data_IF_126422449266
#
_entry.id   IF_126422449266
#
_cell.length_a   1.000
_cell.length_b   1.000
_cell.length_c   1.000
_cell.angle_alpha   90.00
_cell.angle_beta   90.00
_cell.angle_gamma   90.00
#
_symmetry.space_group_name_H-M   'P 1'
#
loop_
_entity.id
_entity.type
_entity.pdbx_description
1 polymer ?
#
# COMPACT_ATOMS: atom_id res chain seq x y z
N UNK A 1 -19.36 -4.04 7.30
CA UNK A 1 -18.23 -4.79 7.74
C UNK A 1 -17.23 -3.38 7.27
N UNK A 2 -16.55 -3.07 8.17
CA UNK A 2 -15.39 -1.98 8.27
C UNK A 2 -14.23 -2.59 7.15
N UNK A 3 -13.91 -1.88 6.26
CA UNK A 3 -13.00 -2.54 4.94
C UNK A 3 -11.72 -2.24 5.90
N UNK A 4 -10.74 -3.02 5.37
CA UNK A 4 -9.66 -3.26 6.16
C UNK A 4 -8.21 -2.98 4.66
N UNK A 5 -7.41 -1.81 5.75
CA UNK A 5 -6.06 -1.31 4.60
C UNK A 5 -5.25 -1.97 5.59
N UNK A 6 -4.11 -2.34 4.62
CA UNK A 6 -2.22 -2.59 5.21
C UNK A 6 -1.91 -1.46 4.18
N UNK A 7 -0.90 -1.03 5.29
CA UNK A 7 0.10 -0.02 4.84
C UNK A 7 1.79 -0.76 4.82
N UNK A 8 2.64 -0.78 4.06
CA UNK A 8 3.99 -1.65 4.04
C UNK A 8 4.73 -0.49 3.83
N UNK A 9 5.54 0.18 4.64
CA UNK A 9 6.20 1.47 4.44
C UNK A 9 6.81 0.90 6.26
N UNK A 10 8.41 1.88 5.85
CA UNK A 10 9.28 1.64 6.97
C UNK A 10 9.73 3.05 7.44
N UNK A 11 8.76 4.13 7.39
CA UNK A 11 8.53 5.57 7.22
C UNK A 11 7.39 5.42 7.98
N UNK A 12 7.86 6.08 9.38
CA UNK A 12 6.97 6.10 10.50
C UNK A 12 5.96 7.34 9.98
N UNK A 13 6.36 8.51 9.67
CA UNK A 13 5.32 9.71 9.20
C UNK A 13 4.51 9.35 8.41
N UNK A 14 4.71 8.74 7.41
CA UNK A 14 3.80 8.19 5.73
C UNK A 14 3.27 7.40 6.66
N UNK A 15 3.49 6.15 7.60
CA UNK A 15 2.09 5.32 8.16
C UNK A 15 1.24 5.94 9.34
N UNK A 16 1.88 7.24 9.56
CA UNK A 16 1.05 7.93 11.04
C UNK A 16 -0.36 8.96 10.08
N UNK A 17 0.64 9.71 8.90
CA UNK A 17 -0.40 10.08 7.78
C UNK A 17 -1.32 8.97 7.23
N UNK A 18 -1.14 7.89 6.55
CA UNK A 18 -2.12 7.58 6.23
C UNK A 18 -2.80 6.47 7.14
N UNK A 19 -3.01 6.36 8.50
CA UNK A 19 -3.15 6.21 9.17
C UNK A 19 -4.68 6.86 9.35
N UNK A 20 -4.39 8.36 9.33
CA UNK A 20 -5.04 9.36 10.30
C UNK A 20 -6.02 9.05 8.62
N UNK A 21 -5.93 9.75 7.74
CA UNK A 21 -6.47 9.40 6.21
C UNK A 21 -7.50 8.08 5.83
N UNK A 22 -6.90 6.74 6.27
CA UNK A 22 -7.56 5.74 5.57
C UNK A 22 -8.86 5.82 7.26
N UNK A 23 -8.77 5.97 8.30
CA UNK A 23 -9.21 6.25 9.43
C UNK A 23 -10.67 7.17 8.79
N UNK A 24 -10.52 8.27 8.55
CA UNK A 24 -11.13 9.11 8.13
C UNK A 24 -12.26 8.54 7.30
N UNK A 25 -11.73 7.87 5.87
CA UNK A 25 -12.12 6.91 4.97
C UNK A 25 -13.01 5.72 5.33
N UNK A 26 -13.04 5.36 6.91
CA UNK A 26 -13.81 4.37 7.11
C UNK A 26 -13.04 2.96 7.66
N UNK A 27 -11.88 3.06 7.16
CA UNK A 27 -11.01 1.73 7.20
C UNK A 27 -10.68 1.51 8.33
N UNK A 28 -10.06 0.00 8.45
CA UNK A 28 -9.57 -0.75 9.68
C UNK A 28 -7.37 -0.58 9.44
N UNK A 29 -7.07 -0.42 10.20
CA UNK A 29 -5.54 -0.16 9.43
C UNK A 29 -4.63 -1.09 10.29
N UNK A 30 -3.99 -1.38 9.17
CA UNK A 30 -2.24 -2.52 9.49
C UNK A 30 -1.51 -1.54 9.04
N UNK A 31 0.14 -1.84 9.57
CA UNK A 31 1.21 -2.06 9.30
C UNK A 31 2.12 -2.40 9.40
N UNK A 32 2.75 -2.58 7.98
CA UNK A 32 3.86 -3.40 8.41
C UNK A 32 5.70 -2.14 7.84
N UNK A 33 6.35 -2.51 8.34
CA UNK A 33 7.34 -2.08 8.42
C UNK A 33 8.17 -2.59 7.19
N UNK A 34 8.58 -4.00 6.98
CA UNK A 34 9.12 -4.66 5.73
C UNK A 34 8.15 -5.31 4.80
N UNK A 35 9.09 -5.92 3.89
CA UNK A 35 8.03 -6.66 3.07
C UNK A 35 8.00 -7.99 3.83
N UNK A 36 8.64 -8.28 4.52
CA UNK A 36 8.58 -9.79 4.70
C UNK A 36 7.36 -9.39 5.78
N UNK A 37 7.43 -8.55 6.66
CA UNK A 37 6.34 -8.79 7.88
C UNK A 37 4.60 -8.56 6.92
N UNK A 38 4.85 -7.49 5.97
CA UNK A 38 3.60 -7.31 5.02
C UNK A 38 3.11 -8.60 4.49
N UNK A 39 3.99 -9.18 3.70
CA UNK A 39 3.81 -10.71 3.27
C UNK A 39 3.24 -11.75 4.63
N UNK A 40 4.07 -11.85 5.36
CA UNK A 40 3.30 -12.80 6.90
C UNK A 40 1.89 -12.00 7.46
N UNK A 41 1.34 -10.94 6.94
CA UNK A 41 0.33 -10.64 7.41
C UNK A 41 -0.56 -10.78 6.33
N UNK A 42 -0.36 -10.44 5.12
CA UNK A 42 -1.40 -10.99 3.98
C UNK A 42 -1.26 -12.38 3.80
N UNK A 43 -0.75 -13.36 4.54
CA UNK A 43 -0.69 -15.05 4.57
C UNK A 43 -1.75 -14.80 5.31
N UNK A 44 -1.93 -14.14 6.53
CA UNK A 44 -2.84 -14.89 8.42
C UNK A 44 -4.21 -13.89 8.24
N UNK A 45 -4.45 -12.82 6.96
CA UNK A 45 -6.05 -11.94 6.73
C UNK A 45 -6.07 -11.79 5.19
N UNK A 46 -7.21 -10.97 5.22
CA UNK A 46 -7.47 -10.74 3.83
C UNK A 46 -7.66 -9.56 3.89
N UNK A 47 -7.11 -8.42 3.15
CA UNK A 47 -7.33 -6.94 3.15
C UNK A 47 -8.23 -6.30 1.91
N UNK A 48 -8.71 -5.17 1.51
CA UNK A 48 -9.71 -4.64 0.78
C UNK A 48 -8.42 -3.71 0.16
N UNK A 49 -7.54 -3.33 0.39
CA UNK A 49 -7.00 -2.57 0.34
C UNK A 49 -5.21 -2.54 1.02
N UNK A 50 -4.50 -2.31 -0.29
CA UNK A 50 -2.97 -2.76 0.28
C UNK A 50 -2.19 -1.56 -0.22
N UNK A 51 -1.13 -1.02 0.68
CA UNK A 51 -0.19 0.33 0.05
C UNK A 51 0.96 -0.12 0.51
N UNK A 52 1.97 -0.15 -0.81
CA UNK A 52 3.27 -0.37 -0.68
C UNK A 52 4.49 0.32 -1.39
N UNK A 53 5.09 0.68 -0.40
CA UNK A 53 6.61 1.37 -0.63
C UNK A 53 7.20 0.72 -1.89
N UNK A 54 7.89 1.51 -2.47
CA UNK A 54 8.68 0.79 -3.71
C UNK A 54 10.09 0.62 -2.70
N UNK A 55 10.81 1.58 -2.39
CA UNK A 55 12.03 0.64 -1.20
C UNK A 55 11.80 0.61 -0.04
N UNK A 56 11.41 -0.87 0.26
CA UNK A 56 11.68 -1.13 1.49
C UNK A 56 13.04 -1.82 2.28
N UNK A 57 13.15 -1.95 3.02
CA UNK A 57 14.67 -2.42 3.56
C UNK A 57 15.13 -3.60 3.22
N UNK A 58 14.47 -4.51 3.00
CA UNK A 58 14.53 -5.96 2.76
C UNK A 58 14.16 -6.26 0.95
N UNK A 59 13.44 -5.47 0.38
CA UNK A 59 13.16 -5.75 -1.27
C UNK A 59 12.32 -4.80 -1.22
N UNK A 60 12.25 -4.64 -3.01
CA UNK A 60 11.39 -4.00 -3.66
C UNK A 60 10.17 -4.13 -3.60
N UNK A 61 9.14 -2.61 -3.80
CA UNK A 61 7.88 -3.24 -3.74
C UNK A 61 7.03 -4.15 -4.62
N UNK A 62 7.61 -4.16 -5.78
CA UNK A 62 7.08 -4.74 -6.69
C UNK A 62 7.52 -6.35 -6.43
N UNK A 63 8.82 -6.77 -6.01
CA UNK A 63 8.62 -8.08 -5.21
C UNK A 63 7.93 -8.73 -4.07
N UNK A 64 7.24 -7.51 -3.72
CA UNK A 64 6.36 -7.63 -2.52
C UNK A 64 5.20 -8.40 -3.63
N UNK A 65 4.59 -7.24 -4.12
CA UNK A 65 3.80 -7.60 -4.76
C UNK A 65 3.60 -9.27 -5.72
N UNK A 66 4.37 -9.13 -6.41
CA UNK A 66 4.89 -10.92 -6.75
C UNK A 66 4.68 -11.66 -5.91
N UNK A 67 4.93 -11.81 -4.79
CA UNK A 67 5.29 -12.54 -3.36
C UNK A 67 3.71 -13.07 -3.22
N UNK A 68 2.83 -12.06 -2.77
CA UNK A 68 1.46 -11.75 -2.43
C UNK A 68 0.91 -12.47 -3.79
N UNK A 69 0.91 -12.13 -4.87
CA UNK A 69 0.18 -13.16 -5.95
C UNK A 69 0.58 -14.08 -6.08
N UNK A 70 1.98 -14.50 -5.93
CA UNK A 70 2.09 -16.14 -5.77
C UNK A 70 1.54 -16.95 -5.04
N UNK A 71 1.19 -16.54 -3.78
CA UNK A 71 1.21 -17.02 -2.92
C UNK A 71 -0.77 -17.19 -2.34
N UNK A 72 -1.10 -16.68 -3.86
CA UNK A 72 -2.60 -16.60 -3.87
C UNK A 72 -3.12 -15.18 -2.55
N UNK A 73 -2.56 -14.65 -1.75
CA UNK A 73 -3.21 -13.69 -0.78
C UNK A 73 -3.92 -12.64 -1.41
N UNK A 74 -5.44 -12.32 -0.52
CA UNK A 74 -6.02 -11.72 -0.74
C UNK A 74 -6.00 -10.24 -0.33
N UNK A 75 -5.44 -9.60 -1.10
CA UNK A 75 -4.86 -8.14 -0.88
C UNK A 75 -5.92 -7.27 -1.56
N UNK A 76 -6.82 -7.09 -2.13
CA UNK A 76 -7.52 -6.49 -2.58
C UNK A 76 -6.90 -5.57 -3.66
N UNK A 77 -7.00 -3.87 -3.54
CA UNK A 77 -6.60 -3.17 -4.51
C UNK A 77 -5.36 -2.84 -3.92
N UNK A 78 -3.98 -2.68 -4.94
CA UNK A 78 -2.84 -2.51 -4.89
C UNK A 78 -2.49 -1.15 -5.20
N UNK A 79 -1.93 -0.55 -4.10
CA UNK A 79 -1.36 0.60 -4.14
C UNK A 79 0.31 1.15 -4.26
N UNK A 80 0.94 1.56 -4.84
CA UNK A 80 2.54 1.78 -4.94
C UNK A 80 2.48 3.16 -4.64
N UNK A 81 3.57 2.96 -3.88
CA UNK A 81 3.50 4.21 -2.95
C UNK A 81 5.65 5.04 -3.36
N UNK A 82 5.59 5.80 -4.06
CA UNK A 82 7.21 6.26 -4.20
C UNK A 82 7.26 7.58 -4.15
N UNK A 83 8.47 8.33 -4.06
CA UNK A 83 8.79 9.90 -4.58
C UNK A 83 9.68 9.89 -5.85
N UNK A 84 9.71 9.12 -6.81
CA UNK A 84 10.05 8.58 -7.89
C UNK A 84 9.26 8.90 -9.24
N UNK A 85 9.07 9.98 -9.54
CA UNK A 85 8.02 9.99 -10.29
C UNK A 85 8.12 9.41 -11.71
N UNK A 86 8.90 8.86 -12.12
CA UNK A 86 9.08 7.58 -13.31
C UNK A 86 8.08 6.65 -13.09
N UNK A 87 8.00 5.98 -11.40
CA UNK A 87 7.20 4.77 -11.35
C UNK A 87 5.60 5.35 -11.50
N UNK A 88 5.57 6.52 -12.04
CA UNK A 88 3.90 6.72 -11.98
C UNK A 88 3.53 6.66 -13.32
N UNK A 89 4.35 6.32 -14.12
CA UNK A 89 4.49 5.71 -16.08
C UNK A 89 4.45 4.82 -15.93
N UNK A 90 4.83 3.90 -14.70
CA UNK A 90 5.47 2.08 -15.07
C UNK A 90 4.39 1.42 -14.42
N UNK A 91 3.68 2.11 -12.92
CA UNK A 91 3.28 1.07 -11.89
C UNK A 91 2.06 0.54 -12.16
N UNK A 92 1.46 0.11 -12.97
CA UNK A 92 0.30 -0.23 -14.10
C UNK A 92 1.12 -1.58 -14.71
N UNK A 93 2.24 -1.28 -15.59
CA UNK A 93 3.15 -2.59 -15.76
C UNK A 93 3.84 -3.35 -15.04
N UNK A 94 3.75 -2.74 -13.98
CA UNK A 94 4.58 -3.53 -12.68
C UNK A 94 2.74 -4.43 -11.75
N UNK A 95 2.06 -4.34 -12.39
CA UNK A 95 0.77 -4.73 -11.71
C UNK A 95 0.63 -4.33 -10.72
N UNK A 96 0.50 -2.94 -9.90
CA UNK A 96 -0.45 -2.21 -9.80
C UNK A 96 -1.83 -1.33 -9.87
N UNK A 97 -2.59 -1.26 -9.32
CA UNK A 97 -3.68 -0.69 -9.58
C UNK A 97 -3.88 0.89 -9.04
N UNK A 98 -3.09 1.57 -8.61
CA UNK A 98 -2.92 2.56 -8.05
C UNK A 98 -1.22 3.34 -7.82
N UNK A 99 -1.26 4.47 -8.07
CA UNK A 99 0.05 4.94 -7.70
C UNK A 99 -0.17 6.31 -6.65
N UNK A 100 0.80 6.65 -5.55
CA UNK A 100 0.69 7.98 -5.20
C UNK A 100 2.06 8.38 -4.95
N UNK A 101 2.37 9.28 -4.54
CA UNK A 101 3.63 10.27 -4.80
C UNK A 101 4.01 10.61 -4.11
N UNK A 102 5.04 9.98 -3.03
CA UNK A 102 5.76 10.54 -1.60
C UNK A 102 6.34 11.81 -1.66
N UNK A 103 6.09 12.69 -0.76
CA UNK A 103 4.91 12.66 0.69
C UNK A 103 3.40 12.40 -0.09
N UNK A 104 3.04 12.03 0.71
CA UNK A 104 1.46 11.95 0.43
C UNK A 104 0.61 12.90 1.17
N UNK A 105 0.09 13.93 0.36
CA UNK A 105 -0.91 14.86 0.98
C UNK A 105 -2.33 14.40 0.93
N UNK A 106 -2.97 15.52 2.07
CA UNK A 106 -4.37 14.96 2.25
C UNK A 106 -5.12 15.08 0.89
N UNK A 107 -4.87 16.21 0.31
CA UNK A 107 -5.70 16.70 -1.03
C UNK A 107 -5.48 15.23 -2.34
N UNK A 108 -4.51 14.85 -2.28
CA UNK A 108 -3.95 13.84 -3.14
C UNK A 108 -4.53 12.32 -2.73
N UNK A 109 -4.35 12.55 -1.31
CA UNK A 109 -4.70 11.01 -0.80
C UNK A 109 -7.00 11.15 -1.13
N UNK A 110 -7.35 12.56 -0.62
CA UNK A 110 -9.17 12.54 -0.90
C UNK A 110 -9.26 11.84 -2.48
N UNK A 111 -8.42 12.83 -3.15
CA UNK A 111 -8.68 12.35 -5.23
C UNK A 111 -8.69 10.66 -5.17
N UNK A 112 -7.49 9.85 -4.46
CA UNK A 112 -7.30 8.37 -4.81
C UNK A 112 -8.73 8.00 -4.46
N UNK A 113 -9.01 8.24 -2.99
CA UNK A 113 -10.22 7.86 -2.38
C UNK A 113 -11.48 8.09 -2.84
N UNK A 114 -11.55 8.95 -3.74
CA UNK A 114 -12.48 9.10 -4.72
C UNK A 114 -13.07 7.96 -5.83
N UNK A 115 -11.54 7.15 -6.01
CA UNK A 115 -11.69 6.01 -7.37
C UNK A 115 -11.96 4.99 -6.88
N UNK A 116 -11.77 4.83 -5.38
CA UNK A 116 -12.22 3.37 -4.90
C UNK A 116 -14.03 3.21 -4.73
#
# INVERSE_FOLDING_TARGET
>A
MPKKALVIDDDEMALMCLKNFLKQEGYEFESAQNGNEGIEKLKASNFDLVFIDYNLPDMGGDAVLSKIKENGSNYGKSVLMSGDENLKEEFEKKGFMFFLHKPIKKSQFKEFAAKL
#
